data_IF_970117684608
#
_entry.id   IF_970117684608
#
_cell.length_a   1.000
_cell.length_b   1.000
_cell.length_c   1.000
_cell.angle_alpha   90.00
_cell.angle_beta   90.00
_cell.angle_gamma   90.00
#
_symmetry.space_group_name_H-M   'P 1'
#
loop_
_entity.id
_entity.type
_entity.pdbx_description
1 polymer ?
#
# COMPACT_ATOMS: atom_id res chain seq x y z
N UNK A 1 8.23 -6.07 -2.18
CA UNK A 1 6.83 -5.98 -1.98
C UNK A 1 5.96 -6.66 -3.13
N UNK A 2 5.17 -7.85 -2.26
CA UNK A 2 4.31 -8.94 -3.01
C UNK A 2 3.15 -8.18 -3.54
N UNK A 3 2.69 -8.82 -4.22
CA UNK A 3 1.15 -8.40 -4.77
C UNK A 3 -0.10 -8.92 -4.32
N UNK A 4 -0.99 -7.87 -3.82
CA UNK A 4 -2.22 -8.71 -3.52
C UNK A 4 -3.08 -8.67 -4.53
N UNK A 5 -3.49 -9.43 -5.14
CA UNK A 5 -4.79 -9.56 -6.29
C UNK A 5 -6.41 -10.07 -5.54
N UNK A 6 -7.55 -9.45 -6.26
CA UNK A 6 -8.74 -9.23 -6.05
C UNK A 6 -9.24 -10.88 -6.31
N UNK A 7 -10.22 -11.96 -6.20
CA UNK A 7 -10.34 -12.72 -7.15
C UNK A 7 -10.74 -12.79 -8.43
N UNK A 8 -10.76 -11.62 -9.26
CA UNK A 8 -10.65 -11.65 -10.81
C UNK A 8 -8.92 -11.38 -11.06
N UNK A 9 -8.29 -11.34 -10.29
CA UNK A 9 -6.75 -11.32 -10.52
C UNK A 9 -6.09 -10.23 -10.88
N UNK A 10 -7.21 -9.01 -10.67
CA UNK A 10 -6.68 -7.47 -10.79
C UNK A 10 -5.93 -6.77 -9.42
N UNK A 11 -4.85 -6.75 -9.74
CA UNK A 11 -3.77 -5.74 -8.74
C UNK A 11 -4.90 -4.60 -7.73
N UNK A 12 -4.89 -5.05 -6.32
CA UNK A 12 -5.33 -4.10 -5.39
C UNK A 12 -4.35 -3.35 -4.44
N UNK A 13 -2.92 -3.30 -4.31
CA UNK A 13 -2.57 -3.20 -3.74
C UNK A 13 -0.80 -4.01 -3.70
N UNK A 14 -0.07 -3.53 -3.35
CA UNK A 14 1.61 -4.47 -2.66
C UNK A 14 1.70 -3.94 -1.59
N UNK A 15 2.14 -5.09 -1.07
CA UNK A 15 2.68 -5.04 0.71
C UNK A 15 3.83 -5.32 0.47
N UNK A 16 4.65 -4.31 1.12
CA UNK A 16 6.06 -4.07 1.67
C UNK A 16 6.10 -5.03 2.98
N UNK A 17 6.27 -6.03 3.35
CA UNK A 17 6.43 -7.60 4.20
C UNK A 17 7.31 -7.12 5.27
N UNK A 18 8.33 -6.55 4.94
CA UNK A 18 9.44 -5.91 5.95
C UNK A 18 8.94 -4.69 6.98
N UNK A 19 8.69 -3.88 6.37
CA UNK A 19 8.53 -2.75 7.15
C UNK A 19 6.60 -2.50 7.51
N UNK A 20 5.95 -3.05 6.92
CA UNK A 20 4.22 -3.50 7.15
C UNK A 20 3.45 -2.33 6.23
N UNK A 21 4.26 -2.00 5.29
CA UNK A 21 3.41 -0.69 4.43
C UNK A 21 2.94 -0.91 3.24
N UNK A 22 1.88 -0.97 3.07
CA UNK A 22 0.63 -0.77 1.90
C UNK A 22 0.85 0.06 0.83
N UNK A 23 1.02 -0.49 -0.32
CA UNK A 23 1.16 1.08 -1.22
C UNK A 23 -0.37 0.52 -2.19
N UNK A 24 -0.76 1.47 -2.39
CA UNK A 24 -2.34 1.79 -3.50
C UNK A 24 -1.47 3.05 -4.64
N UNK A 25 -1.71 1.95 -5.82
CA UNK A 25 -1.72 2.94 -7.10
C UNK A 25 -2.79 3.20 -7.54
N UNK A 26 -3.09 4.33 -7.99
CA UNK A 26 -4.30 4.75 -8.84
C UNK A 26 -4.09 6.15 -9.56
N UNK A 27 -3.98 5.92 -10.90
CA UNK A 27 -3.72 6.92 -11.99
C UNK A 27 -2.18 7.51 -11.52
N UNK A 28 -2.18 8.83 -11.62
CA UNK A 28 -0.97 9.48 -11.18
C UNK A 28 -0.97 9.61 -9.42
N UNK A 29 -1.43 9.08 -8.64
CA UNK A 29 -1.11 8.86 -7.07
C UNK A 29 -0.65 7.74 -6.55
N UNK A 30 0.33 7.60 -5.85
CA UNK A 30 0.33 6.61 -5.26
C UNK A 30 0.16 6.98 -3.27
N UNK A 31 -0.40 5.71 -2.96
CA UNK A 31 -1.06 6.23 -1.41
C UNK A 31 0.01 5.51 -1.08
N UNK A 32 0.76 5.30 0.27
CA UNK A 32 1.57 4.92 1.23
C UNK A 32 0.76 4.41 2.53
N UNK A 33 0.49 3.26 2.97
CA UNK A 33 -0.37 3.36 4.44
C UNK A 33 0.88 2.39 5.03
N UNK A 34 1.01 3.16 6.63
CA UNK A 34 1.97 2.46 7.25
C UNK A 34 1.08 1.94 8.59
N UNK A 35 1.03 0.99 9.22
CA UNK A 35 0.85 0.84 10.81
C UNK A 35 1.63 1.10 11.36
N UNK A 36 1.86 1.72 12.69
CA UNK A 36 2.96 2.10 13.18
C UNK A 36 3.01 1.21 14.65
N UNK A 37 4.42 0.51 15.46
CA UNK A 37 4.35 0.27 16.46
C UNK A 37 3.02 0.92 17.59
N UNK A 38 2.98 1.68 17.60
CA UNK A 38 2.35 2.56 18.78
C UNK A 38 0.71 2.44 18.55
N UNK A 39 0.30 1.38 17.40
CA UNK A 39 -1.12 1.37 16.70
C UNK A 39 -1.43 2.45 15.92
N UNK A 40 -0.68 3.54 15.88
CA UNK A 40 -0.77 5.02 14.73
C UNK A 40 -0.88 4.11 13.13
N UNK A 41 -1.54 4.99 12.69
CA UNK A 41 -1.69 4.44 10.75
C UNK A 41 -1.22 6.22 10.25
N UNK A 42 0.01 5.49 9.56
CA UNK A 42 0.31 7.23 9.13
C UNK A 42 0.03 6.89 7.34
N UNK A 43 -0.21 7.99 6.57
CA UNK A 43 -0.94 7.75 5.38
C UNK A 43 -0.20 9.12 4.42
N UNK A 44 0.65 8.65 2.98
CA UNK A 44 1.08 10.11 2.59
C UNK A 44 0.71 9.43 1.21
N UNK A 45 0.82 10.17 0.61
CA UNK A 45 0.13 10.24 -0.89
C UNK A 45 1.23 11.23 -1.51
N UNK A 46 1.73 10.65 -2.47
CA UNK A 46 2.97 11.05 -3.89
C UNK A 46 1.95 11.02 -5.09
N UNK A 47 2.69 12.15 -5.88
CA UNK A 47 2.35 12.29 -7.60
C UNK A 47 3.56 11.23 -7.89
N UNK A 48 3.16 9.69 -8.87
CA UNK A 48 3.84 8.92 -9.30
C UNK A 48 4.39 9.61 -10.66
#
# INVERSE_FOLDING_TARGET
MSEVRNLDGKLVCRVDEATGTVEIKIKDCITLIKRNADGSTEVVNLKN
#
